data_IF_297685476780
#
_entry.id   IF_297685476780
#
_cell.length_a   1.000
_cell.length_b   1.000
_cell.length_c   1.000
_cell.angle_alpha   90.00
_cell.angle_beta   90.00
_cell.angle_gamma   90.00
#
_symmetry.space_group_name_H-M   'P 1'
#
loop_
_entity.id
_entity.type
_entity.pdbx_description
1 polymer ?
#
# COMPACT_ATOMS: atom_id res chain seq x y z
N UNK A 1 -19.87 1.04 -3.63
CA UNK A 1 -18.84 1.99 -4.00
C UNK A 1 -17.47 1.34 -3.59
N UNK A 2 -16.90 1.77 -4.70
CA UNK A 2 -15.15 1.35 -4.73
C UNK A 2 -14.41 2.52 -4.09
N UNK A 3 -13.09 1.77 -3.35
CA UNK A 3 -12.04 2.36 -2.74
C UNK A 3 -10.94 2.35 -2.76
N UNK A 4 -9.96 3.33 -2.44
CA UNK A 4 -9.03 3.19 -2.99
C UNK A 4 -7.56 2.98 -2.12
N UNK A 5 -6.85 2.42 -1.89
CA UNK A 5 -5.73 2.29 -0.97
C UNK A 5 -4.92 2.87 -1.43
N UNK A 6 -4.02 4.36 -1.13
CA UNK A 6 -2.94 5.43 -1.40
C UNK A 6 -1.88 5.10 -1.08
N UNK A 7 -0.87 4.64 -1.51
CA UNK A 7 0.35 4.42 -0.55
C UNK A 7 1.77 5.08 -1.31
N UNK A 8 2.11 5.25 -0.70
CA UNK A 8 3.68 6.31 -1.32
C UNK A 8 4.59 5.63 -0.13
N UNK A 9 6.21 5.67 -0.46
CA UNK A 9 7.35 5.02 0.10
C UNK A 9 8.33 5.53 0.25
N UNK A 10 9.13 5.05 1.04
CA UNK A 10 11.04 5.45 1.09
C UNK A 10 11.23 3.75 1.25
N UNK A 11 12.40 3.79 0.52
CA UNK A 11 13.17 2.10 0.66
C UNK A 11 14.60 2.48 1.52
N UNK A 12 14.57 2.32 2.63
CA UNK A 12 15.98 2.10 3.21
C UNK A 12 16.96 1.16 3.13
N UNK A 13 16.41 -0.02 3.30
CA UNK A 13 16.79 -1.32 3.08
C UNK A 13 15.79 -2.04 2.12
N UNK A 14 16.22 -2.44 1.12
CA UNK A 14 15.50 -2.83 -0.10
C UNK A 14 15.37 -4.62 0.32
N UNK A 15 16.68 -5.25 1.29
CA UNK A 15 16.29 -6.62 1.56
C UNK A 15 14.99 -6.75 2.69
N UNK A 16 15.10 -5.90 3.26
CA UNK A 16 14.10 -6.25 4.74
C UNK A 16 12.57 -5.27 4.05
N UNK A 17 12.54 -4.57 3.44
CA UNK A 17 11.22 -4.16 2.53
C UNK A 17 10.94 -5.09 1.51
N UNK A 18 11.78 -5.89 0.63
CA UNK A 18 11.38 -6.87 0.47
C UNK A 18 10.74 -7.78 0.57
N UNK A 19 11.02 -8.09 2.19
CA UNK A 19 10.09 -9.37 2.82
C UNK A 19 8.56 -8.95 2.94
N UNK A 20 8.76 -7.23 3.24
CA UNK A 20 7.10 -7.24 3.40
C UNK A 20 6.62 -7.21 1.65
N UNK A 21 6.99 -6.49 0.56
CA UNK A 21 6.47 -6.64 -0.05
C UNK A 21 5.92 -7.50 -1.49
N UNK A 22 6.85 -8.97 -0.53
CA UNK A 22 6.28 -9.96 -1.00
C UNK A 22 5.46 -10.69 -0.36
N UNK A 23 5.19 -10.43 0.55
CA UNK A 23 3.85 -10.90 1.83
C UNK A 23 2.84 -10.28 1.38
N UNK A 24 2.88 -9.39 0.99
CA UNK A 24 1.62 -7.95 0.92
C UNK A 24 0.42 -8.47 -0.49
N UNK A 25 0.78 -9.05 -1.89
CA UNK A 25 0.44 -9.45 -2.64
C UNK A 25 -0.94 -10.33 -2.17
N UNK A 26 -0.48 -11.18 -1.56
CA UNK A 26 -1.79 -12.50 -0.93
C UNK A 26 -2.66 -11.76 -0.08
N UNK A 27 -2.60 -10.85 0.92
CA UNK A 27 -3.16 -10.40 1.77
C UNK A 27 -4.18 -9.81 1.10
N UNK A 28 -3.43 -8.69 0.43
CA UNK A 28 -4.66 -7.56 -0.76
C UNK A 28 -5.62 -8.66 -1.03
N UNK A 29 -5.05 -9.25 -1.89
CA UNK A 29 -6.30 -10.25 -2.72
C UNK A 29 -7.15 -10.75 -2.04
N UNK A 30 -7.27 -11.20 -0.77
CA UNK A 30 -8.17 -12.14 0.45
C UNK A 30 -8.92 -11.31 0.89
N UNK A 31 -8.92 -10.07 1.18
CA UNK A 31 -9.83 -8.87 1.27
C UNK A 31 -10.33 -7.98 0.01
N UNK A 32 -10.34 -8.95 -1.66
CA UNK A 32 -10.51 -8.08 -2.71
C UNK A 32 -9.83 -7.20 -3.25
N UNK A 33 -8.67 -6.74 -2.87
CA UNK A 33 -7.60 -5.93 -3.33
C UNK A 33 -7.42 -6.08 -4.66
N UNK A 34 -7.51 -4.99 -5.82
CA UNK A 34 -6.37 -5.14 -7.33
C UNK A 34 -5.91 -3.99 -6.98
N UNK A 35 -4.64 -4.59 -7.37
CA UNK A 35 -3.58 -3.49 -7.69
C UNK A 35 -3.53 -3.04 -9.05
N UNK A 36 -4.24 -1.36 -9.17
CA UNK A 36 -3.95 -0.71 -10.46
C UNK A 36 -2.99 0.02 -10.60
N UNK A 37 -1.79 0.21 -10.24
CA UNK A 37 -1.12 0.86 -10.04
C UNK A 37 0.30 0.15 -9.03
N UNK A 38 1.23 -0.04 -9.41
CA UNK A 38 2.43 -0.39 -8.23
C UNK A 38 3.16 -0.05 -8.66
N UNK A 39 4.86 0.44 -8.28
CA UNK A 39 5.99 0.98 -8.64
C UNK A 39 6.24 1.47 -9.87
N UNK A 40 5.44 1.60 -10.64
CA UNK A 40 5.74 2.02 -12.10
C UNK A 40 5.76 3.41 -12.15
N UNK A 41 6.30 3.94 -13.36
CA UNK A 41 6.53 5.25 -13.68
C UNK A 41 5.87 6.23 -12.88
N UNK A 42 6.64 7.45 -12.72
CA UNK A 42 5.84 8.67 -11.53
C UNK A 42 6.69 9.59 -11.98
N UNK A 43 6.14 10.72 -12.03
CA UNK A 43 6.93 12.15 -11.63
C UNK A 43 5.96 12.89 -10.80
N UNK A 44 6.57 13.30 -10.00
CA UNK A 44 6.49 14.29 -8.53
C UNK A 44 5.56 15.76 -9.17
N UNK A 45 4.61 16.23 -9.15
CA UNK A 45 4.68 17.32 -9.53
C UNK A 45 4.25 18.66 -8.67
N UNK A 46 4.34 17.70 -7.30
CA UNK A 46 4.17 18.58 -6.29
C UNK A 46 4.26 18.46 -5.15
N UNK A 47 4.94 18.64 -4.16
CA UNK A 47 5.38 18.01 -3.21
C UNK A 47 7.00 17.42 -2.75
N UNK A 48 6.77 16.75 -1.79
CA UNK A 48 8.38 15.95 -1.13
C UNK A 48 8.74 14.83 -2.52
N UNK A 49 10.03 15.42 -2.73
CA UNK A 49 10.72 14.42 -3.81
C UNK A 49 11.58 13.48 -3.35
N UNK A 50 11.34 13.03 -1.65
CA UNK A 50 12.11 11.77 -1.60
C UNK A 50 10.87 10.41 -1.03
N UNK A 51 10.01 10.54 -1.69
CA UNK A 51 9.19 9.25 -1.49
C UNK A 51 9.64 9.09 -3.48
N UNK A 52 9.51 7.02 -2.99
CA UNK A 52 10.37 6.98 -4.55
C UNK A 52 9.63 5.99 -4.73
N UNK A 53 8.17 5.27 -4.04
CA UNK A 53 7.62 4.69 -4.78
C UNK A 53 6.11 4.91 -4.22
N UNK A 54 5.04 4.76 -5.43
CA UNK A 54 3.66 5.04 -5.72
C UNK A 54 3.04 3.73 -5.46
N UNK A 55 1.62 3.62 -5.22
CA UNK A 55 0.96 2.33 -5.24
C UNK A 55 -0.77 2.90 -4.93
N UNK A 56 -1.22 2.16 -5.93
CA UNK A 56 -2.66 2.06 -5.83
C UNK A 56 -3.59 0.83 -6.09
N UNK A 57 -4.60 0.59 -5.06
CA UNK A 57 -5.19 -0.36 -5.06
C UNK A 57 -6.56 -0.54 -4.63
N UNK A 58 -7.27 -0.67 -5.47
CA UNK A 58 -8.74 -1.04 -5.37
C UNK A 58 -9.21 -1.70 -4.96
N UNK A 59 -9.86 -1.74 -3.70
CA UNK A 59 -11.20 -2.30 -2.68
C UNK A 59 -12.52 -2.57 -3.50
N UNK A 60 -13.33 -3.32 -3.14
CA UNK A 60 -14.93 -3.40 -3.20
C UNK A 60 -15.51 -2.13 -2.26
N UNK A 61 -15.08 -1.97 -1.19
CA UNK A 61 -15.77 -1.30 -0.44
C UNK A 61 -14.61 -0.59 0.48
N UNK A 62 -14.81 0.74 0.86
CA UNK A 62 -13.90 1.27 2.01
C UNK A 62 -13.30 0.46 3.31
N UNK A 63 -14.54 -0.19 3.62
CA UNK A 63 -14.62 -0.79 4.98
C UNK A 63 -13.58 -2.21 4.85
N UNK A 64 -13.50 -2.89 3.50
CA UNK A 64 -12.62 -4.19 3.07
C UNK A 64 -11.29 -3.27 3.13
N UNK A 65 -10.71 -2.21 2.96
CA UNK A 65 -9.11 -1.52 2.68
C UNK A 65 -9.11 -1.53 4.16
N UNK A 66 -10.45 -0.79 4.83
CA UNK A 66 -9.70 -0.76 5.98
C UNK A 66 -9.47 -1.72 7.54
N UNK A 67 -10.14 -2.91 6.54
CA UNK A 67 -10.28 -4.26 7.29
C UNK A 67 -8.96 -4.84 7.10
N UNK A 68 -8.40 -5.04 5.54
CA UNK A 68 -7.18 -5.14 5.23
C UNK A 68 -6.20 -5.04 6.12
N UNK A 69 -6.14 -3.52 6.22
CA UNK A 69 -4.51 -2.65 7.00
C UNK A 69 -4.89 -2.92 8.42
N UNK A 70 -6.07 -3.83 8.90
CA UNK A 70 -5.83 -3.71 10.45
C UNK A 70 -5.62 -5.39 10.19
N UNK A 71 -5.73 -6.01 9.78
CA UNK A 71 -5.87 -7.62 9.94
C UNK A 71 -4.42 -7.75 10.39
N UNK A 72 -4.59 -8.95 11.25
CA UNK A 72 -3.21 -9.92 11.58
C UNK A 72 -2.36 -9.57 10.65
N UNK A 73 -2.56 -10.04 9.81
CA UNK A 73 -1.64 -10.54 8.68
C UNK A 73 -1.00 -9.51 8.10
N UNK A 74 -1.90 -8.48 7.64
CA UNK A 74 -1.10 -6.91 6.80
C UNK A 74 -0.29 -6.66 8.06
N UNK A 75 -0.68 -6.90 9.25
CA UNK A 75 0.42 -5.57 10.49
C UNK A 75 1.44 -6.57 10.71
N UNK A 76 1.29 -7.97 10.48
CA UNK A 76 3.01 -8.88 10.60
C UNK A 76 3.82 -8.51 9.86
N UNK A 77 2.95 -8.56 8.05
CA UNK A 77 4.26 -8.41 7.30
C UNK A 77 4.61 -6.87 7.44
N UNK A 78 3.73 -5.50 7.47
CA UNK A 78 4.15 -4.71 8.14
C UNK A 78 5.40 -4.13 8.95
N UNK A 79 5.70 -4.78 9.95
CA UNK A 79 6.73 -4.85 11.02
C UNK A 79 8.39 -5.55 9.99
N UNK A 80 8.34 -5.68 8.68
CA UNK A 80 9.86 -5.99 8.07
C UNK A 80 10.14 -4.64 7.64
N UNK A 81 8.71 -3.58 7.10
CA UNK A 81 9.42 -2.68 6.76
C UNK A 81 9.44 -1.45 7.64
N UNK A 82 8.46 -1.33 9.05
CA UNK A 82 8.81 -0.86 9.99
C UNK A 82 10.40 -0.73 10.94
N UNK A 83 10.65 -2.29 10.85
CA UNK A 83 11.94 -2.54 11.02
C UNK A 83 13.26 -2.01 10.49
N UNK A 84 12.92 -0.71 9.94
CA UNK A 84 14.59 -0.15 9.01
C UNK A 84 14.02 -0.52 7.40
N UNK A 85 13.00 -1.30 6.98
CA UNK A 85 12.65 -1.33 6.12
C UNK A 85 12.56 -0.05 5.11
N UNK A 86 11.48 0.66 5.43
CA UNK A 86 11.34 2.08 4.81
C UNK A 86 10.24 2.33 5.36
N UNK A 87 9.41 3.82 5.10
CA UNK A 87 8.06 4.37 5.50
C UNK A 87 7.75 4.09 4.39
N UNK A 88 6.29 4.03 5.02
CA UNK A 88 4.95 4.05 4.11
C UNK A 88 3.73 4.88 4.77
N UNK A 89 3.20 5.22 3.87
CA UNK A 89 2.24 6.75 4.47
C UNK A 89 0.93 6.49 3.33
N UNK A 90 -0.03 5.37 3.92
CA UNK A 90 -1.04 5.09 3.30
C UNK A 90 -2.66 5.57 3.87
N UNK A 91 -3.15 5.82 2.62
CA UNK A 91 -4.87 6.67 2.99
C UNK A 91 -5.71 5.93 1.92
N UNK A 92 -6.78 5.86 2.72
CA UNK A 92 -7.94 5.10 2.67
C UNK A 92 -8.67 6.41 1.76
N UNK A 93 -9.22 6.27 0.44
CA UNK A 93 -10.43 7.21 0.14
C UNK A 93 -11.51 6.38 -0.46
N UNK A 94 -12.48 6.72 -0.40
CA UNK A 94 -13.48 6.39 -0.87
C UNK A 94 -14.26 6.77 -2.46
N UNK A 95 -14.45 5.89 -3.68
CA UNK A 95 -14.46 6.32 -5.02
C UNK A 95 -15.59 7.30 -4.87
N UNK A 96 -16.39 7.62 -6.09
CA UNK A 96 -17.46 8.82 -6.24
C UNK A 96 -18.86 7.88 -6.53
N UNK A 97 -18.81 6.67 -6.29
CA UNK A 97 -19.78 5.61 -6.15
C UNK A 97 -20.56 5.53 -7.74
N UNK A 98 -19.60 5.39 -8.97
CA UNK A 98 -20.39 5.26 -10.43
C UNK A 98 -20.46 3.24 -10.69
#
# INVERSE_FOLDING_TARGET
MPAYWLARSKVFDPAEYKKYADLVPPILAKFGGKPLARGGRFQIMEGPEDFQRFVVIEFPTFEQGVACFSSEQYQNAAKFRRNGGGVVEIVMLEGLGQ
#
